data_IF_879700872545
#
_entry.id   IF_879700872545
#
_cell.length_a   1.000
_cell.length_b   1.000
_cell.length_c   1.000
_cell.angle_alpha   90.00
_cell.angle_beta   90.00
_cell.angle_gamma   90.00
#
_symmetry.space_group_name_H-M   'P 1'
#
loop_
_entity.id
_entity.type
_entity.pdbx_description
1 polymer ?
#
# COMPACT_ATOMS: atom_id res chain seq x y z
N UNK A 1 -4.46 8.15 7.94
CA UNK A 1 -5.66 7.30 8.62
C UNK A 1 -5.05 6.32 7.31
N UNK A 2 -5.99 5.20 6.99
CA UNK A 2 -6.16 4.05 5.94
C UNK A 2 -7.34 4.27 5.60
N UNK A 3 -7.74 4.11 4.62
CA UNK A 3 -9.21 3.76 4.14
C UNK A 3 -9.24 2.79 2.91
N UNK A 4 -10.50 2.48 2.22
CA UNK A 4 -10.95 1.20 1.11
C UNK A 4 -11.05 2.47 0.11
N UNK A 5 -11.28 2.01 -1.30
CA UNK A 5 -11.87 2.50 -2.32
C UNK A 5 -13.62 2.98 -2.12
N UNK A 6 -14.27 2.37 -1.10
CA UNK A 6 -15.74 2.74 -0.71
C UNK A 6 -15.62 3.64 0.62
N UNK A 7 -14.40 4.30 0.69
CA UNK A 7 -14.02 5.00 2.09
C UNK A 7 -14.26 4.88 3.42
N UNK A 8 -14.28 3.31 3.34
CA UNK A 8 -14.38 2.41 5.29
C UNK A 8 -13.05 3.10 5.62
N UNK A 9 -13.28 3.72 7.15
CA UNK A 9 -11.67 3.88 7.37
C UNK A 9 -11.50 2.52 8.21
N UNK A 10 -10.37 1.81 7.95
CA UNK A 10 -9.86 0.35 8.32
C UNK A 10 -8.49 1.22 9.59
N UNK A 11 -9.38 0.12 10.96
CA UNK A 11 -8.79 0.19 12.04
C UNK A 11 -7.46 -0.33 11.79
N UNK A 12 -6.86 -1.00 10.72
CA UNK A 12 -5.78 -1.62 10.78
C UNK A 12 -5.76 -2.18 9.24
N UNK A 13 -4.54 -1.56 8.54
CA UNK A 13 -4.10 -1.61 7.26
C UNK A 13 -4.19 -3.20 6.74
N UNK A 14 -5.21 -4.27 7.27
CA UNK A 14 -5.04 -5.61 6.06
C UNK A 14 -5.24 -5.33 5.35
N UNK A 15 -4.05 -5.92 4.12
CA UNK A 15 -5.09 -6.02 2.49
C UNK A 15 -4.78 -7.34 2.27
N UNK A 16 -6.11 -7.54 1.89
CA UNK A 16 -5.86 -9.12 1.53
C UNK A 16 -6.02 -9.07 -0.36
N UNK A 17 -4.67 -9.48 -0.78
CA UNK A 17 -4.42 -9.39 -2.33
C UNK A 17 -4.67 -11.12 -2.73
N UNK A 18 -5.79 -10.99 -3.81
CA UNK A 18 -6.30 -11.99 -4.12
C UNK A 18 -5.58 -11.97 -5.45
N UNK A 19 -4.29 -12.99 -5.82
CA UNK A 19 -3.78 -12.61 -7.58
C UNK A 19 -4.43 -14.03 -8.00
N UNK A 20 -5.15 -13.62 -9.31
CA UNK A 20 -4.56 -14.13 -10.80
C UNK A 20 -3.56 -13.97 -10.99
N UNK A 21 -2.91 -14.78 -11.98
CA UNK A 21 -1.66 -15.02 -12.14
C UNK A 21 -0.87 -13.26 -12.83
N UNK A 22 -1.60 -12.48 -13.28
CA UNK A 22 -1.27 -11.48 -13.56
C UNK A 22 -1.17 -9.78 -11.99
N UNK A 23 -0.22 -9.43 -12.27
CA UNK A 23 -0.37 -8.16 -10.95
C UNK A 23 -1.50 -8.20 -10.48
N UNK A 24 -2.20 -8.44 -9.29
CA UNK A 24 -3.20 -7.24 -8.82
C UNK A 24 -2.49 -6.73 -8.34
N UNK A 25 -3.05 -5.03 -8.75
CA UNK A 25 -2.85 -3.95 -8.33
C UNK A 25 -3.82 -3.54 -7.40
N UNK A 26 -4.18 -3.03 -5.92
CA UNK A 26 -4.96 -2.71 -5.06
C UNK A 26 -4.31 -1.15 -4.75
N UNK A 27 -6.11 -0.24 -4.89
CA UNK A 27 -5.88 0.95 -4.55
C UNK A 27 -6.54 1.19 -3.22
N UNK A 28 -5.59 2.79 -2.50
CA UNK A 28 -5.80 2.39 -1.41
C UNK A 28 -5.69 4.23 -1.31
N UNK A 29 -7.11 4.39 -0.32
CA UNK A 29 -6.94 6.00 -0.21
C UNK A 29 -5.97 6.33 1.59
N UNK A 30 -5.40 7.17 1.16
CA UNK A 30 -4.53 7.79 2.39
C UNK A 30 -4.80 8.59 2.84
N UNK A 31 -5.29 9.86 4.40
CA UNK A 31 -4.77 10.71 4.44
C UNK A 31 -3.53 10.77 4.88
N UNK A 32 -2.43 11.05 4.10
CA UNK A 32 -1.56 12.03 4.15
C UNK A 32 -0.91 12.71 4.91
N UNK A 33 -0.05 12.82 5.10
CA UNK A 33 0.58 14.00 6.53
C UNK A 33 1.93 14.16 6.56
N UNK A 34 2.33 15.89 6.47
CA UNK A 34 3.80 16.16 6.79
C UNK A 34 4.51 15.17 7.78
N UNK A 35 6.16 14.30 7.61
CA UNK A 35 6.39 13.58 8.55
C UNK A 35 5.87 12.06 8.82
N UNK A 36 5.09 11.52 7.50
CA UNK A 36 4.42 10.55 8.04
C UNK A 36 4.51 9.71 6.78
N UNK A 37 5.60 8.55 6.76
CA UNK A 37 5.44 7.25 5.87
C UNK A 37 4.42 5.87 5.81
N UNK A 38 3.75 5.16 4.59
CA UNK A 38 3.66 4.03 4.05
C UNK A 38 4.67 3.42 4.61
N UNK A 39 4.56 2.11 5.39
CA UNK A 39 5.42 1.03 5.30
C UNK A 39 4.84 -0.02 4.98
N UNK A 40 5.23 -1.38 4.59
CA UNK A 40 4.30 -2.40 4.64
C UNK A 40 5.73 -3.14 5.67
N UNK A 41 4.88 -3.85 6.85
CA UNK A 41 5.68 -4.45 8.24
C UNK A 41 5.56 -5.79 8.40
N UNK A 42 4.90 -6.78 7.39
CA UNK A 42 5.09 -8.47 7.15
C UNK A 42 4.39 -8.73 5.95
N UNK A 43 4.90 -10.14 5.79
CA UNK A 43 3.99 -10.48 4.39
C UNK A 43 4.86 -10.54 3.65
N UNK A 44 4.27 -10.81 1.87
CA UNK A 44 5.32 -10.63 0.64
C UNK A 44 6.33 -9.89 0.55
N UNK A 45 6.69 -9.29 -0.69
CA UNK A 45 7.47 -7.99 -1.11
C UNK A 45 6.21 -7.09 -1.71
N UNK A 46 5.83 -6.37 -0.93
CA UNK A 46 4.71 -5.14 -1.58
C UNK A 46 5.29 -3.47 -1.63
N UNK A 47 5.25 -3.25 -3.56
CA UNK A 47 5.47 -2.11 -4.03
C UNK A 47 3.98 -1.35 -3.68
N UNK A 48 4.63 -0.02 -3.30
CA UNK A 48 3.86 1.02 -3.71
C UNK A 48 4.15 2.24 -4.49
N UNK A 49 2.83 3.21 -5.13
CA UNK A 49 3.34 4.20 -5.50
C UNK A 49 2.43 5.18 -5.69
N UNK A 50 1.78 6.48 -5.36
CA UNK A 50 1.31 7.34 -5.39
C UNK A 50 0.76 7.18 -6.83
N UNK A 51 -1.48 7.20 -7.21
CA UNK A 51 -1.51 7.70 -8.16
C UNK A 51 -1.12 8.71 -9.26
N UNK A 52 -0.38 8.25 -10.40
CA UNK A 52 0.25 8.76 -11.34
C UNK A 52 1.46 8.82 -11.58
N UNK A 53 2.55 8.28 -10.60
CA UNK A 53 3.81 8.44 -10.54
C UNK A 53 4.13 7.09 -11.08
N UNK A 54 5.69 7.60 -11.45
CA UNK A 54 6.16 5.88 -12.68
C UNK A 54 6.90 5.39 -11.54
N UNK A 55 7.00 5.76 -10.74
CA UNK A 55 8.13 4.56 -10.30
C UNK A 55 7.37 4.16 -8.71
N UNK A 56 7.72 2.52 -8.91
CA UNK A 56 7.39 1.72 -7.29
C UNK A 56 8.13 1.50 -6.81
N UNK A 57 7.88 1.75 -5.37
CA UNK A 57 9.11 2.05 -4.51
C UNK A 57 8.35 0.19 -3.37
N UNK A 58 9.67 0.02 -3.44
CA UNK A 58 9.40 -1.32 -2.37
C UNK A 58 9.41 -0.99 -0.68
N UNK A 59 7.81 -0.94 -0.42
CA UNK A 59 7.29 -0.49 0.71
C UNK A 59 8.03 -1.22 2.01
N UNK A 60 8.24 -2.35 1.95
CA UNK A 60 8.76 -3.53 2.91
C UNK A 60 10.44 -3.05 3.42
N UNK A 61 11.12 -2.58 2.20
CA UNK A 61 12.88 -2.64 2.60
C UNK A 61 12.89 -0.81 2.79
N UNK A 62 12.27 0.17 2.03
CA UNK A 62 11.91 1.36 1.85
C UNK A 62 10.97 1.89 1.94
N UNK A 63 10.30 3.04 2.23
CA UNK A 63 9.13 4.20 3.25
C UNK A 63 8.80 4.65 1.97
N UNK A 64 7.85 5.04 1.34
CA UNK A 64 7.12 5.95 0.46
C UNK A 64 6.51 6.92 1.16
N UNK A 65 7.24 8.46 1.08
CA UNK A 65 6.83 9.88 1.87
C UNK A 65 4.93 9.96 1.92
N UNK A 66 4.21 10.52 2.91
CA UNK A 66 3.19 11.00 2.64
C UNK A 66 2.97 12.26 2.71
N UNK A 67 4.00 13.07 2.10
CA UNK A 67 3.91 14.35 1.80
C UNK A 67 4.21 14.63 0.39
N UNK A 68 3.53 16.10 0.08
CA UNK A 68 2.84 16.99 1.09
C UNK A 68 1.58 16.90 1.44
N UNK A 69 0.88 17.29 2.14
CA UNK A 69 -0.62 16.93 2.43
C UNK A 69 -1.61 18.19 2.15
N UNK A 70 -1.80 18.15 0.60
CA UNK A 70 -2.55 19.24 0.54
C UNK A 70 -4.49 19.51 1.15
N UNK A 71 -4.60 18.83 1.85
CA UNK A 71 -6.00 18.66 2.77
C UNK A 71 -6.66 17.60 1.96
N UNK A 72 -6.28 17.14 0.88
CA UNK A 72 -7.43 15.94 -0.13
C UNK A 72 -6.75 14.23 0.11
N UNK A 73 -7.18 13.26 0.19
CA UNK A 73 -6.79 12.02 0.40
C UNK A 73 -6.42 11.55 -0.78
N UNK A 74 -5.16 11.00 -0.46
CA UNK A 74 -4.83 11.23 -1.70
C UNK A 74 -4.48 8.57 -2.12
N UNK A 75 -4.73 8.42 -3.38
CA UNK A 75 -4.62 7.39 -4.04
C UNK A 75 -3.61 7.19 -3.91
N UNK A 76 -2.91 6.07 -3.58
CA UNK A 76 -1.77 4.92 -4.14
C UNK A 76 -2.21 3.38 -4.49
N UNK A 77 -1.18 3.14 -5.55
CA UNK A 77 -1.25 1.95 -6.16
C UNK A 77 -0.16 0.75 -5.13
N UNK A 78 -0.91 -0.30 -4.88
CA UNK A 78 -0.05 -1.17 -4.30
C UNK A 78 -0.36 -2.89 -4.78
N UNK A 79 1.15 -3.29 -5.26
CA UNK A 79 1.15 -4.57 -5.72
C UNK A 79 1.97 -5.32 -5.10
N UNK A 80 1.64 -6.54 -5.76
CA UNK A 80 3.31 -7.59 -4.96
C UNK A 80 3.93 -8.01 -5.95
N UNK A 81 4.96 -8.16 -5.73
CA UNK A 81 6.32 -8.57 -6.68
C UNK A 81 6.27 -9.74 -6.79
N UNK A 82 6.05 -10.11 -7.82
CA UNK A 82 6.68 -11.69 -8.30
C UNK A 82 7.98 -12.33 -8.07
N UNK A 83 7.41 -13.70 -7.53
CA UNK A 83 8.95 -14.35 -6.89
C UNK A 83 8.85 -15.71 -5.69
N UNK A 84 7.75 -15.23 -5.18
CA UNK A 84 7.26 -16.48 -4.21
C UNK A 84 6.55 -17.01 -5.30
N UNK A 85 6.37 -18.22 -4.79
CA UNK A 85 5.14 -19.07 -5.71
C UNK A 85 4.36 -18.86 -4.71
N UNK A 86 3.56 -18.02 -4.87
CA UNK A 86 2.04 -17.65 -4.39
C UNK A 86 0.98 -17.77 -5.38
N UNK A 87 0.56 -19.39 -4.95
CA UNK A 87 -0.45 -20.10 -5.55
C UNK A 87 -1.74 -19.12 -5.51
N UNK A 88 -3.20 -19.55 -5.38
CA UNK A 88 -4.39 -19.06 -5.08
C UNK A 88 -4.47 -18.91 -3.77
N UNK A 89 -3.23 -18.37 -3.20
CA UNK A 89 -3.32 -17.99 -2.09
C UNK A 89 -3.51 -16.25 -1.69
N UNK A 90 -4.36 -16.37 -0.72
CA UNK A 90 -4.95 -15.01 0.30
C UNK A 90 -3.81 -14.60 1.21
N UNK A 91 -2.80 -13.47 0.58
CA UNK A 91 -2.15 -13.34 1.49
C UNK A 91 -2.10 -12.25 2.79
N UNK A 92 -2.20 -12.02 4.09
CA UNK A 92 -2.29 -10.88 4.80
C UNK A 92 -1.16 -10.12 4.85
N UNK A 93 -1.56 -8.75 3.94
CA UNK A 93 -0.33 -8.23 4.05
C UNK A 93 -0.65 -6.95 5.05
N UNK A 94 0.44 -6.43 6.22
CA UNK A 94 0.14 -5.49 7.20
C UNK A 94 0.92 -4.28 6.84
N UNK A 95 0.28 -3.39 6.43
CA UNK A 95 0.33 -1.91 6.01
C UNK A 95 0.30 -0.52 7.41
N UNK A 96 1.59 0.15 7.44
CA UNK A 96 1.11 1.26 8.67
C UNK A 96 1.59 2.12 8.01
N UNK A 97 0.54 3.23 8.08
CA UNK A 97 1.26 4.95 8.41
C UNK A 97 1.87 4.90 9.77
N UNK A 98 3.53 4.74 9.28
CA UNK A 98 4.38 5.53 10.53
C UNK A 98 4.80 6.77 10.36
N UNK A 99 5.24 7.94 11.89
CA UNK A 99 6.23 8.89 11.49
C UNK A 99 7.56 8.48 10.93
N UNK A 100 7.56 9.59 10.20
CA UNK A 100 8.80 9.27 9.18
C UNK A 100 10.37 9.71 9.85
#
# INVERSE_FOLDING_TARGET
>A
MIYDLDNNRTRSGYLAIRRPADAAEAHLKFDCRAGYVLKAVSGPTIEARRQGDVTWTNIKTSSLSLTPWDGTRQIFEIKAVAGVDMGRERHKVRIQVIPG
#
